data_IF_624302743754
#
_entry.id   IF_624302743754
#
_cell.length_a   1.000
_cell.length_b   1.000
_cell.length_c   1.000
_cell.angle_alpha   90.00
_cell.angle_beta   90.00
_cell.angle_gamma   90.00
#
_symmetry.space_group_name_H-M   'P 1'
#
loop_
_entity.id
_entity.type
_entity.pdbx_description
1 polymer ?
#
# COMPACT_ATOMS: atom_id res chain seq x y z
N UNK A 1 -2.00 -19.15 16.02
CA UNK A 1 -2.60 -18.57 16.56
C UNK A 1 -1.58 -17.19 17.24
N UNK A 2 -1.78 -15.87 16.96
CA UNK A 2 -0.84 -14.85 17.77
C UNK A 2 -0.92 -14.74 18.77
N UNK A 3 0.50 -15.03 19.71
CA UNK A 3 0.47 -13.98 21.22
C UNK A 3 0.24 -12.12 21.03
N UNK A 4 1.04 -11.92 20.21
CA UNK A 4 0.86 -10.65 20.42
C UNK A 4 1.41 -9.96 18.89
N UNK A 5 0.88 -8.55 19.08
CA UNK A 5 1.03 -7.49 17.49
C UNK A 5 2.05 -8.01 17.02
N UNK A 6 3.03 -7.74 17.40
CA UNK A 6 4.23 -7.98 16.41
C UNK A 6 4.60 -8.70 15.96
N UNK A 7 3.87 -10.50 16.12
CA UNK A 7 3.76 -11.46 15.67
C UNK A 7 2.97 -11.39 14.33
N UNK A 8 2.53 -10.53 14.08
CA UNK A 8 1.40 -10.48 12.60
C UNK A 8 1.98 -10.34 12.14
N UNK A 9 2.23 -10.51 10.87
CA UNK A 9 3.15 -10.11 9.16
C UNK A 9 2.01 -9.64 8.58
N UNK A 10 0.90 -9.73 8.05
CA UNK A 10 0.17 -9.25 7.35
C UNK A 10 -1.01 -8.36 7.73
N UNK A 11 -1.20 -7.37 6.54
CA UNK A 11 -2.04 -6.31 6.80
C UNK A 11 -3.69 -6.81 7.80
N UNK A 12 -4.26 -7.74 6.95
CA UNK A 12 -5.74 -8.29 7.20
C UNK A 12 -5.77 -8.67 8.78
N UNK A 13 -4.80 -9.46 9.19
CA UNK A 13 -4.70 -10.12 10.40
C UNK A 13 -4.22 -8.72 11.28
N UNK A 14 -3.72 -7.93 11.39
CA UNK A 14 -3.07 -6.88 12.13
C UNK A 14 -4.73 -6.01 12.40
N UNK A 15 -5.32 -5.88 11.26
CA UNK A 15 -6.70 -5.12 11.67
C UNK A 15 -7.65 -5.71 12.06
N UNK A 16 -7.88 -7.25 12.06
CA UNK A 16 -8.37 -8.46 13.06
C UNK A 16 -8.33 -8.75 14.60
N UNK A 17 -6.93 -8.38 14.60
CA UNK A 17 -6.69 -7.94 16.70
C UNK A 17 -6.93 -6.72 16.76
N UNK A 18 -6.28 -5.91 16.05
CA UNK A 18 -7.10 -4.49 16.57
C UNK A 18 -7.74 -3.98 16.86
N UNK A 19 -9.18 -4.54 16.13
CA UNK A 19 -10.57 -4.37 16.12
C UNK A 19 -11.12 -5.73 17.10
N UNK A 20 -10.27 -7.01 17.42
CA UNK A 20 -10.21 -7.63 18.69
C UNK A 20 -10.16 -6.90 19.61
N UNK A 21 -8.95 -6.45 19.73
CA UNK A 21 -8.57 -5.81 21.22
C UNK A 21 -9.33 -4.25 21.46
N UNK A 22 -10.44 -4.03 20.63
CA UNK A 22 -10.89 -2.62 21.31
C UNK A 22 -12.66 -3.23 21.35
N UNK A 23 -12.75 -4.46 21.23
CA UNK A 23 -13.86 -4.96 21.49
C UNK A 23 -15.30 -4.65 20.44
N UNK A 24 -14.66 -4.22 19.07
CA UNK A 24 -15.38 -3.82 18.11
C UNK A 24 -16.31 -4.68 16.69
N UNK A 25 -17.66 -5.07 16.40
CA UNK A 25 -17.42 -5.73 14.97
C UNK A 25 -17.33 -4.82 13.96
N UNK A 26 -17.34 -5.37 12.84
CA UNK A 26 -16.98 -5.26 11.62
C UNK A 26 -17.83 -3.85 11.46
N UNK A 27 -18.72 -3.73 11.39
CA UNK A 27 -20.09 -2.48 11.39
C UNK A 27 -19.55 -1.81 12.08
N UNK A 28 -19.24 -1.36 13.30
CA UNK A 28 -18.51 -0.42 14.39
C UNK A 28 -17.24 0.32 13.62
N UNK A 29 -16.54 -0.55 13.17
CA UNK A 29 -15.31 0.14 12.89
C UNK A 29 -15.73 0.80 11.13
N UNK A 30 -16.30 0.32 10.66
CA UNK A 30 -16.71 0.99 9.43
C UNK A 30 -17.67 2.31 9.78
N UNK A 31 -18.56 2.16 10.92
CA UNK A 31 -19.05 3.91 10.92
C UNK A 31 -18.22 4.52 11.87
N UNK A 32 -17.34 4.25 12.20
CA UNK A 32 -16.62 5.26 12.75
C UNK A 32 -15.21 5.89 11.89
N UNK A 33 -14.72 5.39 11.12
CA UNK A 33 -13.95 5.09 10.21
C UNK A 33 -14.44 6.06 8.92
N UNK A 34 -16.03 5.94 8.65
CA UNK A 34 -17.25 6.35 7.78
C UNK A 34 -16.97 5.35 6.09
N UNK A 35 -16.51 4.65 6.48
CA UNK A 35 -16.56 3.66 5.25
C UNK A 35 -17.80 2.48 5.25
N UNK A 36 -17.90 1.89 3.68
CA UNK A 36 -18.65 0.67 3.74
C UNK A 36 -18.66 -0.31 4.53
N UNK A 37 -19.47 -0.70 5.16
CA UNK A 37 -19.29 -2.14 5.78
C UNK A 37 -18.18 -3.18 5.05
N UNK A 38 -19.04 -3.69 3.97
CA UNK A 38 -18.35 -4.41 2.73
C UNK A 38 -17.21 -4.17 2.05
N UNK A 39 -16.52 -2.94 2.33
CA UNK A 39 -15.54 -2.43 2.08
C UNK A 39 -14.26 -3.20 2.93
N UNK A 40 -15.08 -2.67 4.33
CA UNK A 40 -13.83 -2.58 5.57
C UNK A 40 -14.41 -4.75 6.01
N UNK A 41 -14.86 -5.02 5.49
CA UNK A 41 -15.04 -6.81 5.77
C UNK A 41 -14.06 -7.17 4.62
N UNK A 42 -13.94 -7.13 3.46
CA UNK A 42 -12.98 -7.43 2.67
C UNK A 42 -11.67 -6.80 2.85
N UNK A 43 -11.29 -5.74 3.24
CA UNK A 43 -10.15 -5.31 3.82
C UNK A 43 -9.63 -6.78 4.60
N UNK A 44 -10.33 -7.39 6.03
CA UNK A 44 -10.00 -8.13 7.05
C UNK A 44 -9.70 -9.34 6.18
N UNK A 45 -10.67 -9.93 4.93
CA UNK A 45 -10.06 -10.86 4.07
C UNK A 45 -9.07 -11.03 3.28
N UNK A 46 -8.26 -9.84 2.79
CA UNK A 46 -7.14 -9.50 2.02
C UNK A 46 -7.81 -8.89 0.96
N UNK A 47 -8.66 -8.45 0.45
CA UNK A 47 -9.10 -8.12 -0.39
C UNK A 47 -9.02 -6.21 -0.36
N UNK A 48 -7.97 -5.42 -1.20
CA UNK A 48 -7.87 -4.57 -1.25
C UNK A 48 -8.51 -3.51 -2.61
N UNK A 49 -9.05 -2.49 -2.03
CA UNK A 49 -10.02 -2.12 -3.51
C UNK A 49 -9.35 -0.77 -3.63
N UNK A 50 -10.00 -0.07 -4.57
CA UNK A 50 -9.19 1.34 -4.86
C UNK A 50 -10.39 2.37 -3.73
N UNK A 51 -11.61 2.07 -3.56
CA UNK A 51 -12.24 2.56 -2.50
C UNK A 51 -11.87 2.98 -1.57
N UNK A 52 -10.76 2.03 -0.80
CA UNK A 52 -10.05 2.19 0.11
C UNK A 52 -8.52 3.21 0.09
N UNK A 53 -9.32 4.30 -0.34
CA UNK A 53 -8.19 5.89 0.06
C UNK A 53 -7.32 5.89 0.78
N UNK A 54 -5.94 7.30 0.68
CA UNK A 54 -4.95 7.36 1.92
C UNK A 54 -6.32 7.43 3.07
N UNK A 55 -6.97 9.07 2.32
CA UNK A 55 -8.03 9.26 3.78
C UNK A 55 -8.65 8.20 4.93
N UNK A 56 -9.15 6.94 3.89
CA UNK A 56 -9.77 5.69 4.88
C UNK A 56 -8.48 5.40 5.34
N UNK A 57 -7.33 4.87 5.24
CA UNK A 57 -6.62 4.50 5.65
C UNK A 57 -5.66 4.99 6.64
N UNK A 58 -5.35 6.15 6.37
CA UNK A 58 -5.61 7.24 7.63
C UNK A 58 -5.65 7.36 8.76
N UNK A 59 -7.24 7.22 8.94
CA UNK A 59 -8.67 7.28 9.64
C UNK A 59 -8.63 5.79 10.42
N UNK A 60 -8.35 5.07 9.66
CA UNK A 60 -8.34 3.18 10.14
C UNK A 60 -7.23 3.26 10.99
N UNK A 61 -5.82 3.55 10.63
CA UNK A 61 -5.00 3.79 11.60
C UNK A 61 -4.70 4.49 12.56
N UNK A 62 -5.54 5.68 12.27
CA UNK A 62 -5.50 6.39 13.67
C UNK A 62 -6.51 5.76 14.72
N UNK A 63 -7.61 4.96 14.13
CA UNK A 63 -8.71 4.40 14.96
C UNK A 63 -7.78 3.04 16.24
N UNK A 64 -6.99 2.78 15.39
CA UNK A 64 -6.49 1.60 15.91
C UNK A 64 -4.89 1.96 16.30
N UNK A 65 -4.12 3.45 16.41
CA UNK A 65 -3.11 3.51 17.12
C UNK A 65 -2.26 3.04 16.28
N UNK A 66 -1.46 2.54 15.25
CA UNK A 66 -0.71 1.84 14.51
C UNK A 66 -0.05 2.48 13.59
N UNK A 67 0.88 2.33 12.80
CA UNK A 67 1.15 2.83 11.71
C UNK A 67 0.67 2.41 10.40
N UNK A 68 -0.11 3.09 9.74
CA UNK A 68 -0.34 3.26 8.58
C UNK A 68 0.11 2.19 7.61
N UNK A 69 1.03 1.87 7.30
CA UNK A 69 2.02 0.89 6.64
C UNK A 69 1.72 -0.33 7.14
N UNK A 70 1.23 -0.54 8.56
CA UNK A 70 1.28 -1.73 9.25
C UNK A 70 -0.59 -2.64 8.53
N UNK A 71 -1.17 -1.36 8.10
CA UNK A 71 -2.35 -2.00 7.60
C UNK A 71 -2.85 -2.00 5.73
N UNK A 72 -1.39 -1.76 5.35
CA UNK A 72 -1.65 -1.71 3.76
C UNK A 72 -0.49 -2.39 3.18
N UNK A 73 -1.21 -3.26 2.32
CA UNK A 73 -0.52 -4.22 1.17
C UNK A 73 0.67 -3.57 0.84
N UNK A 74 1.75 -4.20 0.12
CA UNK A 74 3.01 -3.53 -0.93
C UNK A 74 2.16 -2.49 -2.10
N UNK A 75 1.28 -2.81 -2.60
CA UNK A 75 0.53 -1.91 -3.29
C UNK A 75 -0.19 -1.19 -3.21
N UNK A 76 -1.27 -1.37 -2.26
CA UNK A 76 -1.74 0.13 -1.64
C UNK A 76 -0.89 0.89 -1.47
N UNK A 77 0.24 0.56 -0.05
CA UNK A 77 0.78 1.11 0.46
C UNK A 77 1.65 2.44 -0.66
N UNK A 78 2.07 1.86 -2.06
CA UNK A 78 2.87 2.75 -3.41
C UNK A 78 1.56 3.31 -3.49
N UNK A 79 0.58 3.34 -3.16
CA UNK A 79 -0.08 4.16 -4.17
C UNK A 79 -0.67 5.24 -3.34
N UNK A 80 -0.65 4.53 -1.99
CA UNK A 80 -0.43 5.71 -0.74
C UNK A 80 0.76 6.63 -0.34
N UNK A 81 1.68 5.75 -1.04
CA UNK A 81 3.17 6.77 -0.83
C UNK A 81 3.34 7.57 -2.11
N UNK A 82 2.22 7.98 -3.31
CA UNK A 82 2.19 8.74 -4.16
C UNK A 82 2.57 7.90 -5.97
N UNK A 83 2.56 6.83 -5.25
CA UNK A 83 2.73 5.98 -6.94
C UNK A 83 3.92 6.87 -7.54
N UNK A 84 3.55 7.25 -8.68
CA UNK A 84 4.74 7.68 -9.77
C UNK A 84 5.51 8.86 -8.90
N UNK A 85 5.16 9.28 -7.92
CA UNK A 85 6.15 10.27 -6.92
C UNK A 85 7.51 9.09 -6.23
N UNK A 86 6.57 8.39 -5.36
CA UNK A 86 7.74 7.63 -4.72
C UNK A 86 8.38 6.86 -6.19
N UNK A 87 8.28 6.36 -6.93
CA UNK A 87 8.72 5.69 -8.30
C UNK A 87 9.82 6.56 -8.52
N UNK A 88 9.76 8.01 -9.03
CA UNK A 88 10.73 8.42 -8.76
C UNK A 88 11.59 9.10 -7.57
N UNK A 89 11.37 9.28 -6.65
CA UNK A 89 12.36 9.54 -5.57
C UNK A 89 13.44 7.88 -5.52
N UNK A 90 12.64 6.63 -6.00
CA UNK A 90 13.69 5.86 -5.83
C UNK A 90 14.12 5.86 -7.23
N UNK A 91 13.97 6.13 -8.02
CA UNK A 91 15.20 6.30 -9.21
C UNK A 91 15.69 7.20 -8.94
N UNK A 92 15.57 8.72 -8.42
CA UNK A 92 16.77 9.59 -7.84
C UNK A 92 18.03 9.40 -6.68
N UNK A 93 16.94 7.84 -5.85
CA UNK A 93 17.82 7.93 -4.89
C UNK A 93 19.02 6.71 -5.34
N UNK A 94 18.67 6.27 -6.63
CA UNK A 94 19.40 5.20 -7.22
C UNK A 94 20.31 5.77 -8.27
N UNK A 95 20.44 6.81 -8.65
CA UNK A 95 21.03 8.05 -9.46
C UNK A 95 20.44 7.84 -10.96
N UNK A 96 19.37 7.40 -11.20
CA UNK A 96 19.11 7.11 -12.90
C UNK A 96 18.45 8.34 -13.01
N UNK A 97 18.57 8.12 -14.93
CA UNK A 97 17.81 8.97 -15.11
C UNK A 97 16.57 8.08 -15.94
N UNK A 98 15.45 8.49 -16.65
CA UNK A 98 14.03 7.69 -16.88
C UNK A 98 14.75 6.76 -17.77
N UNK A 99 15.67 6.70 -18.35
CA UNK A 99 16.05 5.27 -19.49
C UNK A 99 16.21 4.55 -18.91
N UNK A 100 17.22 4.94 -18.20
CA UNK A 100 18.07 3.61 -16.60
C UNK A 100 16.96 3.29 -15.67
N UNK A 101 15.93 4.15 -15.59
CA UNK A 101 14.71 3.09 -14.30
C UNK A 101 14.29 2.57 -15.87
N UNK A 102 13.65 2.88 -17.06
CA UNK A 102 13.08 1.68 -17.83
C UNK A 102 14.03 0.32 -18.33
N UNK A 103 15.44 0.88 -18.35
CA UNK A 103 15.88 -0.50 -19.12
C UNK A 103 15.83 -1.57 -17.52
N UNK A 104 16.11 -0.71 -16.22
CA UNK A 104 16.25 -1.68 -14.95
C UNK A 104 14.54 -2.35 -15.19
N UNK A 105 13.54 -1.65 -15.08
CA UNK A 105 12.23 -2.44 -15.13
C UNK A 105 11.45 -2.94 -16.14
N UNK A 106 12.49 -2.99 -17.05
CA UNK A 106 12.02 -3.64 -18.14
C UNK A 106 10.38 -2.99 -18.90
N UNK A 107 10.54 -1.76 -19.44
CA UNK A 107 9.28 -0.74 -19.75
C UNK A 107 9.75 -0.01 -20.47
N UNK A 108 8.42 0.27 -21.05
CA UNK A 108 8.95 1.84 -21.90
C UNK A 108 9.63 2.90 -21.39
N UNK A 109 10.16 3.54 -21.91
CA UNK A 109 10.26 5.55 -21.10
C UNK A 109 9.16 6.06 -21.26
N UNK A 110 8.00 5.71 -22.20
CA UNK A 110 7.36 6.87 -22.22
C UNK A 110 6.49 6.03 -20.77
N UNK A 111 6.10 5.04 -20.09
CA UNK A 111 5.15 4.74 -19.25
C UNK A 111 5.76 5.22 -18.40
N UNK A 112 7.06 5.13 -18.10
CA UNK A 112 8.10 5.60 -16.40
C UNK A 112 7.38 7.23 -16.34
N UNK A 113 7.70 7.65 -17.77
CA UNK A 113 7.45 9.80 -17.67
C UNK A 113 5.98 9.85 -17.22
N UNK A 114 4.91 8.71 -17.85
CA UNK A 114 3.31 9.22 -17.77
C UNK A 114 2.89 8.60 -15.85
N UNK A 115 3.89 7.63 -15.56
CA UNK A 115 3.23 7.38 -14.16
C UNK A 115 4.29 8.00 -12.87
N UNK A 116 5.32 8.95 -13.65
CA UNK A 116 6.21 10.31 -12.50
C UNK A 116 4.95 11.29 -13.00
N UNK A 117 4.68 11.72 -14.16
CA UNK A 117 3.65 12.73 -13.93
C UNK A 117 2.03 12.52 -13.67
N UNK A 118 1.90 11.35 -12.92
CA UNK A 118 1.09 11.05 -12.39
C UNK A 118 -0.71 11.28 -13.83
N UNK A 119 -0.08 11.24 -15.21
CA UNK A 119 -0.92 11.03 -16.39
C UNK A 119 -1.44 9.65 -16.11
N UNK A 120 -1.05 8.18 -15.79
CA UNK A 120 -1.46 7.04 -15.66
C UNK A 120 -0.77 6.74 -14.08
N UNK A 121 -2.08 5.85 -13.64
CA UNK A 121 -1.85 5.53 -12.59
C UNK A 121 -1.08 3.68 -12.66
N UNK A 122 -0.34 3.76 -11.49
CA UNK A 122 0.53 2.29 -11.80
C UNK A 122 -0.52 1.07 -11.83
N UNK A 123 -1.15 -0.06 -12.33
CA UNK A 123 -1.86 -0.70 -11.54
C UNK A 123 -1.57 -1.58 -11.22
N UNK A 124 -1.72 -2.73 -10.46
CA UNK A 124 -1.18 -3.61 -9.68
C UNK A 124 -0.51 -4.67 -10.22
N UNK A 125 -0.82 -4.98 -11.39
CA UNK A 125 -0.04 -5.88 -12.60
C UNK A 125 1.43 -5.17 -12.89
N UNK A 126 1.46 -4.07 -13.31
CA UNK A 126 2.26 -3.42 -13.26
C UNK A 126 3.33 -3.05 -12.07
N UNK A 127 2.87 -2.85 -11.13
CA UNK A 127 3.67 -2.80 -10.03
C UNK A 127 4.38 -3.98 -9.51
N UNK A 128 3.89 -5.05 -10.01
CA UNK A 128 4.24 -6.13 -9.80
C UNK A 128 5.36 -6.43 -10.39
N UNK A 129 4.84 -6.11 -11.71
CA UNK A 129 6.53 -6.25 -12.49
C UNK A 129 7.74 -5.34 -12.44
N UNK A 130 7.38 -4.69 -11.68
CA UNK A 130 8.38 -3.18 -11.07
C UNK A 130 9.40 -4.06 -10.18
N UNK A 131 8.25 -5.05 -9.07
CA UNK A 131 8.98 -5.48 -7.73
C UNK A 131 9.82 -6.81 -8.55
N UNK A 132 9.71 -7.26 -9.44
CA UNK A 132 9.96 -8.16 -10.44
C UNK A 132 11.45 -7.81 -10.61
N UNK A 133 11.31 -6.62 -11.36
CA UNK A 133 12.53 -6.50 -12.19
C UNK A 133 13.46 -5.30 -11.33
N UNK A 134 12.65 -4.16 -10.75
CA UNK A 134 13.94 -3.86 -9.69
C UNK A 134 14.87 -4.33 -8.40
N UNK A 135 14.30 -4.95 -8.41
CA UNK A 135 15.09 -5.64 -6.81
C UNK A 135 14.18 -5.43 -5.98
N UNK A 136 14.98 -6.06 -4.57
CA UNK A 136 14.33 -6.40 -3.47
C UNK A 136 14.49 -4.52 -2.25
N UNK A 137 15.39 -3.97 -2.95
CA UNK A 137 15.73 -2.53 -2.37
C UNK A 137 14.18 -1.62 -2.83
N UNK A 138 13.38 -2.06 -4.06
CA UNK A 138 12.04 -1.17 -4.65
C UNK A 138 10.77 -1.26 -3.02
N UNK A 139 10.88 -2.94 -2.80
CA UNK A 139 9.11 -2.82 -1.95
C UNK A 139 10.02 -2.50 -0.78
N UNK A 140 11.08 -2.59 -0.30
CA UNK A 140 11.82 -2.44 0.92
C UNK A 140 11.69 -0.93 1.86
N UNK A 141 12.34 0.33 0.40
CA UNK A 141 11.81 1.36 0.23
C UNK A 141 10.58 1.82 0.77
N UNK A 142 9.37 1.27 0.58
CA UNK A 142 8.31 1.25 1.02
C UNK A 142 7.64 1.49 2.67
N UNK A 143 8.32 0.28 3.18
CA UNK A 143 8.09 0.31 4.68
C UNK A 143 9.33 1.42 5.32
N UNK A 144 10.23 2.07 4.18
CA UNK A 144 11.42 3.01 5.40
C UNK A 144 10.65 4.39 6.43
#
# INVERSE_FOLDING_TARGET
MYHSYSEITNPSDRMRWCRYSLGLLQKDVAAMVGMEEWLYRDLESGAFHRSFTPELSDKLAALYGIPVEDILDDYTLFLHRGGGAFLRRYREAKGWNRQQLADHAKVGRTSIRCWESGQKTISQKCFCHLVENLGSDFPSMLRM
#
